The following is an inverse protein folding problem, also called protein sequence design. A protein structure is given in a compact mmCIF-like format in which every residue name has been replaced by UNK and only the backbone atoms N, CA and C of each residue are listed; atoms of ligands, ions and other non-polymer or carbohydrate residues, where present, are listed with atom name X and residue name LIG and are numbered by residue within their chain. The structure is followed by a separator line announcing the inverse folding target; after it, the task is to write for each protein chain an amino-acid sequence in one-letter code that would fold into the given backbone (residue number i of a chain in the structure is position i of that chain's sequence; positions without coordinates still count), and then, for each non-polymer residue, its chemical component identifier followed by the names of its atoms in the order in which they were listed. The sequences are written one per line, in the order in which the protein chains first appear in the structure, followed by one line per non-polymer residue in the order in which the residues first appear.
data_IF_671676227264
#
_entry.id   IF_671676227264
#
_cell.length_a   1.000
_cell.length_b   1.000
_cell.length_c   1.000
_cell.angle_alpha   90.00
_cell.angle_beta   90.00
_cell.angle_gamma   90.00
#
_symmetry.space_group_name_H-M   'P 1'
#
loop_
_entity.id
_entity.type
_entity.pdbx_description
1 polymer ?
#
# COMPACT_ATOMS: atom_id res chain seq x y z
N UNK A 1 -5.78 24.39 13.77
CA UNK A 1 -4.92 23.20 13.01
C UNK A 1 -5.67 22.96 11.34
N UNK A 2 -4.97 22.95 10.60
CA UNK A 2 -5.43 22.46 9.02
C UNK A 2 -5.71 21.00 9.22
N UNK A 3 -6.85 20.31 9.48
CA UNK A 3 -7.10 18.79 9.18
C UNK A 3 -6.28 18.11 8.10
N UNK A 4 -5.37 18.62 7.10
CA UNK A 4 -4.81 18.08 6.00
C UNK A 4 -4.12 16.32 5.84
N UNK A 5 -3.67 16.25 5.31
CA UNK A 5 -3.10 14.77 4.16
C UNK A 5 -1.89 14.07 5.53
N UNK A 6 -1.25 15.15 5.74
CA UNK A 6 -0.25 15.05 6.45
C UNK A 6 -0.19 14.76 7.88
N UNK A 7 -1.13 15.71 8.63
CA UNK A 7 -1.76 15.69 10.14
C UNK A 7 -2.66 14.10 10.56
N UNK A 8 -3.56 13.95 9.40
CA UNK A 8 -4.09 12.42 9.37
C UNK A 8 -2.83 11.22 9.37
N UNK A 9 -1.85 11.24 8.54
CA UNK A 9 -0.67 10.36 8.58
C UNK A 9 0.06 10.11 9.64
N UNK A 10 0.68 11.16 10.40
CA UNK A 10 1.26 11.03 11.57
C UNK A 10 0.08 10.87 12.71
N UNK A 11 -0.99 11.46 12.54
CA UNK A 11 -2.07 10.50 13.52
C UNK A 11 -2.13 8.96 13.63
N UNK A 12 -2.28 8.78 12.13
CA UNK A 12 -2.08 6.96 12.13
C UNK A 12 -0.92 6.78 12.41
N UNK A 13 0.38 6.72 12.30
CA UNK A 13 1.69 6.81 12.74
C UNK A 13 1.85 6.45 14.02
N UNK A 14 1.32 7.69 15.11
CA UNK A 14 1.13 7.72 15.77
C UNK A 14 0.43 6.66 16.80
N UNK A 15 -0.72 6.29 16.47
CA UNK A 15 -1.62 4.83 16.26
C UNK A 15 -1.00 4.02 16.29
N UNK A 16 -0.50 3.95 15.59
CA UNK A 16 0.00 2.61 15.12
C UNK A 16 1.15 2.10 15.94
N UNK A 17 2.06 2.74 16.09
CA UNK A 17 3.40 2.83 17.03
C UNK A 17 2.96 2.26 18.68
N UNK A 18 1.66 2.48 18.87
CA UNK A 18 1.08 2.11 20.74
C UNK A 18 0.03 0.99 20.15
N UNK A 19 0.09 0.19 19.12
CA UNK A 19 -1.12 -0.61 19.27
C UNK A 19 -0.51 -1.62 18.17
N UNK A 20 -1.04 -2.73 18.98
CA UNK A 20 -0.44 -4.00 17.94
C UNK A 20 -1.37 -4.25 17.01
N UNK A 21 -1.91 -3.07 16.41
CA UNK A 21 -3.67 -3.13 15.31
C UNK A 21 -3.11 -3.69 14.17
N UNK A 22 -3.65 -3.64 13.19
CA UNK A 22 -3.71 -3.84 11.69
C UNK A 22 -3.52 -2.34 10.99
N UNK A 23 -2.35 -1.98 10.69
CA UNK A 23 -2.27 0.03 9.99
C UNK A 23 -3.08 0.24 9.09
N UNK A 24 -4.62 -0.69 8.70
CA UNK A 24 -5.97 -0.64 7.91
C UNK A 24 -7.07 -0.15 8.94
N UNK A 25 -6.62 -1.20 9.86
CA UNK A 25 -7.72 -0.88 10.97
C UNK A 25 -7.57 0.94 11.71
N UNK A 26 -6.31 0.75 12.10
CA UNK A 26 -6.33 2.27 12.50
C UNK A 26 -6.71 3.52 11.70
N UNK A 27 -6.05 3.47 10.45
CA UNK A 27 -6.36 4.10 9.31
C UNK A 27 -8.01 4.26 9.21
N UNK A 28 -8.40 3.31 9.36
CA UNK A 28 -10.27 3.59 8.97
C UNK A 28 -10.77 4.58 10.54
N UNK A 29 -10.55 3.75 11.45
CA UNK A 29 -10.67 4.74 12.76
C UNK A 29 -10.52 6.24 12.72
N UNK A 30 -8.69 6.25 12.12
CA UNK A 30 -8.65 7.87 12.18
C UNK A 30 -9.79 8.46 11.38
N UNK A 31 -10.19 7.86 10.25
CA UNK A 31 -10.95 8.20 9.02
C UNK A 31 -11.98 8.73 9.59
N UNK A 32 -12.97 7.93 10.02
CA UNK A 32 -14.22 8.06 10.99
C UNK A 32 -14.23 8.89 11.67
N UNK A 33 -13.17 9.12 12.65
CA UNK A 33 -13.21 10.23 13.40
C UNK A 33 -13.33 11.80 12.85
N UNK A 34 -12.63 11.63 11.85
CA UNK A 34 -12.12 13.12 11.46
C UNK A 34 -13.03 13.45 9.79
N UNK A 35 -13.24 12.67 9.27
CA UNK A 35 -14.38 12.79 7.88
C UNK A 35 -13.31 13.20 7.19
N UNK A 36 -12.12 12.92 6.69
CA UNK A 36 -11.74 14.01 5.68
C UNK A 36 -12.15 13.85 4.28
N UNK A 37 -11.56 14.76 3.11
CA UNK A 37 -12.35 14.95 1.80
C UNK A 37 -11.13 13.79 0.92
N UNK A 38 -12.28 13.12 0.19
CA UNK A 38 -11.38 12.20 -0.45
C UNK A 38 -9.97 12.34 -1.21
N UNK A 39 -9.95 13.12 -1.25
CA UNK A 39 -7.90 13.49 -1.33
C UNK A 39 -7.20 13.61 -0.21
N UNK A 40 -8.13 13.90 0.78
CA UNK A 40 -7.03 13.77 1.72
C UNK A 40 -6.58 12.76 2.40
N UNK A 41 -8.02 12.60 2.18
CA UNK A 41 -7.65 10.73 3.09
C UNK A 41 -7.13 9.80 1.97
N UNK A 42 -7.01 10.03 0.35
CA UNK A 42 -6.19 8.92 -0.41
C UNK A 42 -4.65 9.59 0.24
N UNK A 43 -3.78 10.75 -0.07
CA UNK A 43 -3.26 10.99 0.08
C UNK A 43 -2.18 10.61 1.86
N UNK A 44 -3.28 10.82 2.67
CA UNK A 44 -2.61 10.43 4.22
C UNK A 44 -2.53 8.84 4.27
N UNK A 45 -3.29 7.92 3.20
CA UNK A 45 -3.40 6.66 3.21
C UNK A 45 -2.11 5.89 2.58
N UNK A 46 -1.35 7.00 1.06
CA UNK A 46 -0.27 6.36 0.60
C UNK A 46 0.68 6.88 1.29
N UNK A 47 0.91 7.93 2.26
CA UNK A 47 2.12 8.53 3.38
C UNK A 47 1.98 7.58 4.15
N UNK A 48 0.83 7.05 4.72
CA UNK A 48 0.98 6.51 5.67
C UNK A 48 1.69 4.72 5.77
N UNK A 49 0.97 4.42 4.86
CA UNK A 49 1.18 2.97 4.49
C UNK A 49 3.09 3.04 3.69
N UNK A 50 3.71 3.87 2.94
CA UNK A 50 4.89 3.98 2.40
C UNK A 50 5.89 4.26 3.68
N UNK A 51 5.20 5.36 4.53
CA UNK A 51 6.24 5.20 5.88
C UNK A 51 6.17 4.29 6.35
N UNK A 52 5.47 3.80 6.54
CA UNK A 52 5.60 2.19 7.92
C UNK A 52 6.07 0.91 6.89
N UNK A 53 6.25 1.00 5.15
CA UNK A 53 6.88 0.34 4.48
C UNK A 53 8.86 0.79 3.97
N UNK A 54 8.76 1.62 4.60
CA UNK A 54 10.04 2.45 5.04
C UNK A 54 10.63 2.80 6.18
N UNK A 55 10.03 2.54 7.49
CA UNK A 55 10.49 2.99 8.10
C UNK A 55 11.43 2.80 8.93
N UNK A 56 12.19 1.58 8.61
CA UNK A 56 13.58 0.75 9.16
C UNK A 56 14.87 1.78 8.48
N UNK A 57 14.41 2.09 6.84
CA UNK A 57 15.78 2.86 6.28
C UNK A 57 15.01 4.19 7.02
N UNK A 58 14.06 5.21 6.58
CA UNK A 58 14.15 6.14 7.03
C UNK A 58 14.62 6.52 8.66
N UNK A 59 13.97 5.39 9.39
CA UNK A 59 14.35 5.43 10.89
C UNK A 59 16.08 6.03 11.10
N UNK A 60 17.20 5.20 10.06
CA UNK A 60 18.46 5.37 9.69
C UNK A 60 18.88 6.26 9.10
N UNK A 61 18.31 6.92 8.73
CA UNK A 61 18.04 8.05 7.79
C UNK A 61 18.33 9.57 8.69
N UNK A 62 17.01 9.09 9.50
CA UNK A 62 16.73 10.45 10.56
C UNK A 62 17.98 10.17 11.60
N UNK A 63 18.02 9.52 12.18
CA UNK A 63 18.91 9.52 13.02
C UNK A 63 20.50 9.77 12.62
N UNK A 64 21.06 9.42 11.17
CA UNK A 64 22.46 9.94 11.15
C UNK A 64 22.40 11.28 10.53
N UNK A 65 21.70 11.65 9.86
CA UNK A 65 21.48 13.34 9.46
C UNK A 65 20.99 14.16 10.64
N UNK A 66 20.21 13.97 11.59
CA UNK A 66 19.67 14.41 13.34
C UNK A 66 20.97 14.20 13.87
N UNK A 67 21.68 13.46 14.07
CA UNK A 67 22.89 12.78 15.08
C UNK A 67 22.41 12.74 16.46
N UNK A 68 21.17 12.20 16.29
CA UNK A 68 19.79 11.57 17.60
C UNK A 68 19.61 10.65 17.55
N UNK A 69 19.78 9.76 18.53
CA UNK A 69 18.73 8.44 18.73
C UNK A 69 17.53 8.70 18.47
N UNK A 70 16.62 8.37 17.38
CA UNK A 70 15.36 7.99 17.48
C UNK A 70 14.21 7.72 19.03
N UNK A 71 14.85 7.04 20.39
CA UNK A 71 14.22 6.82 21.08
C UNK A 71 14.29 8.26 21.92
N UNK A 72 15.12 9.31 21.65
CA UNK A 72 15.50 10.54 22.25
C UNK A 72 14.73 11.53 21.66
N UNK A 73 13.49 11.15 20.57
CA UNK A 73 12.86 11.86 20.15
C UNK A 73 11.32 11.75 20.24
N UNK A 74 10.66 12.92 20.69
CA UNK A 74 9.12 12.34 21.03
C UNK A 74 8.47 12.14 19.65
N UNK A 75 7.53 11.25 19.79
CA UNK A 75 6.91 10.22 18.85
C UNK A 75 6.22 11.16 17.48
N UNK A 76 5.36 11.98 18.22
CA UNK A 76 4.98 12.76 17.20
C UNK A 76 6.13 13.52 15.99
N UNK A 77 7.03 14.06 16.78
CA UNK A 77 8.30 14.66 15.79
C UNK A 77 8.54 13.64 15.27
N UNK A 78 8.87 12.32 15.36
CA UNK A 78 9.59 11.22 14.69
C UNK A 78 8.52 10.56 13.43
N UNK A 79 7.34 10.52 13.95
CA UNK A 79 6.49 10.47 12.63
C UNK A 79 6.64 11.78 11.86
N UNK A 80 6.45 13.08 12.39
CA UNK A 80 6.29 14.11 11.19
C UNK A 80 7.77 14.18 10.29
N UNK A 81 8.94 13.47 11.33
CA UNK A 81 10.60 13.70 10.32
C UNK A 81 10.34 12.42 9.36
N UNK A 82 9.93 11.36 9.61
CA UNK A 82 9.77 9.68 8.70
C UNK A 82 8.89 10.36 7.90
N UNK A 83 7.86 11.31 7.63
CA UNK A 83 6.75 11.88 6.67
C UNK A 83 7.87 12.61 5.69
N UNK A 84 8.11 13.65 6.45
CA UNK A 84 9.03 14.42 5.48
C UNK A 84 9.83 13.87 5.17
N UNK A 85 11.04 12.93 5.37
CA UNK A 85 11.95 12.05 4.66
C UNK A 85 11.50 11.68 3.42
N UNK A 86 10.29 10.81 3.79
CA UNK A 86 9.39 10.15 2.58
C UNK A 86 9.18 11.27 2.04
N UNK A 87 8.38 12.35 1.70
CA UNK A 87 7.83 13.38 1.02
C UNK A 87 9.44 13.99 0.05
N UNK A 88 10.34 14.08 1.04
CA UNK A 88 11.48 14.51 -0.12
C UNK A 88 12.77 13.57 -0.63
N UNK A 89 12.11 12.74 -0.54
CA UNK A 89 13.89 11.39 -0.68
C UNK A 89 12.67 10.56 -1.98
N UNK A 90 11.45 10.03 -1.20
CA UNK A 90 10.63 9.10 -2.49
C UNK A 90 9.02 9.35 -3.06
N UNK A 91 8.84 11.01 -2.74
CA UNK A 91 7.70 11.68 -3.75
C UNK A 91 8.16 12.73 -4.65
N UNK A 92 8.03 12.26 -6.06
CA UNK A 92 8.63 13.09 -6.76
C UNK A 92 7.11 14.11 -6.86
N UNK A 93 6.37 14.30 -6.45
CA UNK A 93 5.39 14.86 -6.67
C UNK A 93 4.83 16.11 -5.54
N UNK A 94 6.19 16.10 -4.29
CA UNK A 94 5.76 17.38 -3.78
C UNK A 94 7.19 18.01 -3.98
N UNK A 95 7.24 19.06 -3.90
CA UNK A 95 8.74 20.16 -4.18
C UNK A 95 9.02 19.84 -2.37
N UNK A 96 10.78 19.60 -2.68
CA UNK A 96 11.07 19.95 -1.34
C UNK A 96 10.74 20.47 -0.31
N UNK A 97 10.98 22.18 -0.82
CA UNK A 97 10.53 23.22 0.01
C UNK A 97 8.97 23.41 0.92
N UNK A 98 7.57 22.71 -0.29
CA UNK A 98 6.95 22.59 0.32
C UNK A 98 6.77 21.04 1.48
N UNK A 99 7.55 20.51 1.71
CA UNK A 99 7.53 19.36 2.26
C UNK A 99 8.36 19.41 3.56
N UNK A 100 9.24 21.09 3.66
CA UNK A 100 9.84 21.46 4.58
C UNK A 100 9.02 22.52 5.57
N UNK A 101 8.38 23.08 4.48
CA UNK A 101 7.29 24.36 5.41
C UNK A 101 6.31 23.09 5.86
N UNK A 102 5.48 22.40 5.18
CA UNK A 102 4.69 21.67 5.78
C UNK A 102 4.93 20.62 7.41
N UNK A 103 5.83 20.06 6.99
CA UNK A 103 6.53 19.39 8.38
C UNK A 103 6.62 20.57 9.55
N UNK A 104 7.39 21.82 9.31
CA UNK A 104 7.46 22.79 10.74
C UNK A 104 6.45 23.30 10.78
N UNK A 105 5.23 23.47 10.32
CA UNK A 105 3.76 24.01 10.63
C UNK A 105 3.16 23.00 11.02
N UNK A 106 3.33 21.44 10.95
CA UNK A 106 2.43 20.41 11.26
C UNK A 106 3.31 20.73 13.25
N UNK A 107 4.74 20.35 12.95
CA UNK A 107 5.32 20.18 14.13
C UNK A 107 4.74 21.89 15.23
N UNK A 108 4.81 22.71 14.79
CA UNK A 108 4.63 23.73 15.55
C UNK A 108 3.00 24.15 16.23
N UNK A 109 2.32 23.04 14.96
CA UNK A 109 0.83 22.83 15.91
C UNK A 109 0.79 21.88 16.86
N UNK A 110 1.38 20.73 16.35
CA UNK A 110 1.37 19.50 17.67
C UNK A 110 2.22 19.50 18.75
N UNK A 111 3.42 20.15 18.75
CA UNK A 111 4.54 20.16 19.55
C UNK A 111 4.87 21.79 20.21
N UNK A 112 5.70 22.26 19.95
CA UNK A 112 6.01 23.66 20.01
C UNK A 112 6.79 24.47 18.89
N UNK A 113 7.05 25.35 18.96
CA UNK A 113 8.23 26.01 18.38
C UNK A 113 9.50 25.70 18.48
N UNK A 114 10.02 25.42 19.44
CA UNK A 114 11.86 24.30 19.64
C UNK A 114 11.80 23.45 18.90
N UNK A 115 10.55 22.34 18.63
CA UNK A 115 10.20 21.42 17.74
C UNK A 115 10.41 21.69 16.57
N UNK A 116 9.77 22.26 16.20
CA UNK A 116 9.78 22.90 14.75
C UNK A 116 10.86 23.51 14.21
N UNK A 117 11.57 24.16 14.98
CA UNK A 117 12.97 24.44 14.54
C UNK A 117 14.03 23.63 14.53
N UNK A 118 13.54 22.57 15.37
CA UNK A 118 15.08 21.37 14.65
C UNK A 118 14.33 20.36 13.66
N UNK A 119 12.84 20.16 13.36
CA UNK A 119 12.17 19.69 12.33
C UNK A 119 13.03 20.48 11.04
N UNK A 120 12.86 22.02 10.94
CA UNK A 120 13.11 22.50 9.78
C UNK A 120 15.06 22.35 9.51
N UNK A 121 16.17 22.41 10.80
CA UNK A 121 16.80 21.82 10.70
C UNK A 121 17.16 20.80 9.92
N UNK A 122 17.29 19.74 10.35
CA UNK A 122 16.97 18.50 9.71
C UNK A 122 16.50 18.37 8.26
N UNK A 123 15.55 18.56 8.18
CA UNK A 123 15.12 18.53 6.81
C UNK A 123 15.85 18.96 5.82
N UNK A 124 16.41 20.58 6.06
CA UNK A 124 16.89 21.09 5.44
C UNK A 124 18.63 20.53 5.25
N UNK A 125 19.08 19.71 6.55
CA UNK A 125 20.18 19.16 6.43
C UNK A 125 20.20 18.04 5.06
N UNK A 126 18.98 17.54 5.93
CA UNK A 126 18.80 16.04 4.34
C UNK A 126 18.95 16.57 3.13
N UNK A 127 18.51 17.76 2.47
CA UNK A 127 18.40 18.43 1.63
C UNK A 127 19.64 18.78 0.82
N UNK A 128 20.49 19.70 1.56
CA UNK A 128 21.69 19.75 1.46
C UNK A 128 22.65 18.22 1.38
N UNK A 129 22.41 17.54 2.08
CA UNK A 129 23.06 16.60 1.94
C UNK A 129 22.66 15.38 0.89
N UNK A 130 21.63 15.52 0.06
CA UNK A 130 20.88 14.69 -1.03
C UNK A 130 21.98 15.58 -2.14
N UNK A 131 21.74 17.11 -2.08
CA UNK A 131 22.01 17.97 -3.59
C UNK A 131 23.43 17.89 -3.71
N UNK A 132 24.48 17.42 -2.65
CA UNK A 132 26.02 17.87 -2.33
C UNK A 132 26.13 16.30 -2.82
N UNK A 133 25.93 15.11 -2.09
CA UNK A 133 26.91 13.88 -2.14
C UNK A 133 25.71 12.34 -2.49
N UNK A 134 25.56 12.14 -3.92
CA UNK A 134 24.59 11.12 -4.12
C UNK A 134 24.76 9.84 -3.68
N UNK A 135 25.99 9.47 -2.90
CA UNK A 135 25.88 8.42 -1.81
C UNK A 135 25.79 8.43 -0.62
N UNK A 136 25.32 9.49 -0.20
CA UNK A 136 25.14 9.97 1.05
C UNK A 136 24.63 8.77 1.91
N UNK A 137 24.32 8.20 1.86
CA UNK A 137 22.68 7.29 1.99
C UNK A 137 24.00 5.28 2.39
N UNK A 138 24.94 5.33 1.65
CA UNK A 138 25.80 4.38 1.00
C UNK A 138 25.66 3.45 2.23
N UNK A 139 26.95 4.24 3.38
CA UNK A 139 27.17 3.70 4.71
C UNK A 139 25.75 3.02 5.16
N UNK A 140 24.73 3.27 5.01
CA UNK A 140 23.63 3.11 6.14
C UNK A 140 22.86 1.56 4.97
N UNK A 141 22.99 1.37 3.89
CA UNK A 141 23.02 0.28 2.81
C UNK A 141 23.33 -1.20 3.67
N UNK A 142 24.48 -1.17 4.21
CA UNK A 142 25.05 -2.56 4.69
C UNK A 142 24.01 -2.25 6.18
N UNK A 143 23.15 -1.69 6.96
CA UNK A 143 22.59 -1.42 8.32
C UNK A 143 21.37 -2.65 7.81
N UNK A 144 20.88 -3.65 9.07
CA UNK A 144 19.73 -4.44 9.10
C UNK A 144 18.42 -3.91 9.11
N UNK A 145 18.54 -2.13 9.62
CA UNK A 145 17.35 -1.49 9.78
C UNK A 145 17.48 -1.08 8.01
N UNK A 146 18.01 -1.03 7.19
CA UNK A 146 17.82 -0.35 5.69
C UNK A 146 16.70 -1.04 4.91
N UNK A 147 16.77 -2.48 4.60
CA UNK A 147 15.64 -3.14 4.51
C UNK A 147 14.13 -3.01 5.08
N UNK A 148 13.96 -2.30 6.38
CA UNK A 148 12.86 -2.09 6.56
C UNK A 148 12.08 -3.94 7.16
N UNK A 149 12.70 -4.64 7.30
CA UNK A 149 12.50 -6.13 8.07
C UNK A 149 12.68 -6.64 9.05
N UNK A 150 11.86 -6.81 9.85
CA UNK A 150 12.51 -7.68 11.19
C UNK A 150 13.65 -9.05 11.34
N UNK A 151 15.08 -8.34 11.89
CA UNK A 151 16.16 -9.49 11.93
C UNK A 151 15.72 -10.68 11.49
N UNK A 152 14.95 -11.80 12.29
CA UNK A 152 14.40 -12.87 12.34
C UNK A 152 14.20 -13.31 10.74
N UNK A 153 13.23 -12.22 10.03
CA UNK A 153 12.76 -12.70 8.81
C UNK A 153 13.94 -12.32 7.66
N UNK A 154 14.88 -11.31 7.83
CA UNK A 154 15.86 -11.08 7.20
C UNK A 154 17.07 -12.43 7.14
N UNK A 155 17.70 -13.15 8.38
CA UNK A 155 18.17 -13.94 8.85
C UNK A 155 17.70 -15.25 7.72
N UNK A 156 16.37 -15.48 8.20
CA UNK A 156 16.13 -16.71 7.63
C UNK A 156 15.69 -16.98 5.81
N UNK A 157 15.74 -15.23 5.22
CA UNK A 157 15.40 -15.41 3.63
C UNK A 157 17.15 -15.02 3.40
N UNK A 158 17.97 -14.99 4.01
CA UNK A 158 19.13 -14.97 3.45
C UNK A 158 19.63 -16.52 3.47
N UNK A 159 19.64 -17.21 4.62
CA UNK A 159 19.60 -18.96 4.65
C UNK A 159 18.82 -19.49 3.43
N UNK A 160 17.73 -19.03 3.17
CA UNK A 160 17.02 -19.71 2.06
C UNK A 160 17.31 -19.41 0.57
N UNK A 161 17.46 -17.93 0.34
CA UNK A 161 17.47 -17.29 -0.85
C UNK A 161 18.40 -16.73 -1.49
N UNK A 162 20.35 -17.19 -0.11
CA UNK A 162 21.32 -16.42 -0.43
C UNK A 162 21.13 -14.92 -0.07
N UNK A 163 22.42 -14.33 -0.11
CA UNK A 163 22.57 -12.93 0.17
C UNK A 163 21.78 -12.22 -0.71
N UNK A 164 22.24 -12.48 -2.53
CA UNK A 164 21.97 -11.90 -3.74
C UNK A 164 20.10 -11.90 -3.88
N UNK A 165 19.61 -13.21 -3.36
CA UNK A 165 18.39 -13.65 -3.86
C UNK A 165 17.52 -12.84 -2.14
N UNK A 166 17.75 -12.54 -1.16
CA UNK A 166 17.74 -11.69 -0.35
C UNK A 166 17.37 -10.05 -0.86
N UNK A 167 18.62 -9.47 -1.43
CA UNK A 167 18.47 -8.50 -1.99
C UNK A 167 17.61 -7.39 -2.94
N UNK A 168 17.40 -8.60 -4.09
CA UNK A 168 16.68 -8.70 -4.73
C UNK A 168 15.02 -8.57 -4.24
N UNK A 169 15.09 -9.59 -3.55
CA UNK A 169 13.50 -9.29 -2.94
C UNK A 169 13.00 -8.19 -2.28
N UNK A 170 13.99 -8.19 -1.15
CA UNK A 170 13.88 -6.51 -0.32
C UNK A 170 13.40 -5.79 -1.52
N UNK A 171 14.42 -5.17 -2.58
CA UNK A 171 14.21 -4.53 -3.61
C UNK A 171 12.90 -4.08 -4.31
N UNK A 172 12.07 -5.37 -3.92
CA UNK A 172 10.67 -5.78 -4.74
C UNK A 172 9.75 -5.19 -3.51
N UNK A 173 9.94 -5.45 -2.58
CA UNK A 173 8.92 -5.76 -1.79
C UNK A 173 8.59 -4.08 -0.86
N UNK A 174 9.94 -3.67 -1.35
CA UNK A 174 10.26 -1.66 -1.02
C UNK A 174 9.78 -0.79 -1.54
N UNK A 175 9.18 -1.41 -3.07
CA UNK A 175 8.63 -0.63 -3.83
C UNK A 175 6.90 -1.12 -3.44
N UNK A 176 6.28 0.61 -3.94
CA UNK A 176 5.03 0.22 -4.26
C UNK A 176 4.25 -0.53 -4.65
N UNK A 177 3.39 -1.19 -4.43
CA UNK A 177 2.53 -1.99 -4.71
C UNK A 177 1.73 -1.77 -5.97
N UNK A 178 2.34 -2.87 -7.41
CA UNK A 178 1.41 -2.76 -8.64
C UNK A 178 0.46 -3.08 -8.29
N UNK A 179 -1.13 -2.05 -8.71
CA UNK A 179 -2.45 -2.49 -9.18
C UNK A 179 -2.40 -3.59 -9.90
N UNK A 180 -2.96 -4.81 -9.74
CA UNK A 180 -3.44 -5.45 -10.94
C UNK A 180 -5.03 -5.72 -10.63
N UNK A 181 -5.96 -5.90 -12.19
CA UNK A 181 -7.10 -6.17 -12.44
C UNK A 181 -7.19 -7.13 -12.92
N UNK A 182 -7.91 -8.26 -12.61
CA UNK A 182 -7.99 -8.81 -13.20
C UNK A 182 -9.53 -9.22 -13.98
N UNK A 183 -9.30 -9.67 -15.07
CA UNK A 183 -10.54 -9.21 -16.21
C UNK A 183 -11.13 -10.54 -16.38
N UNK A 184 -12.78 -10.64 -16.23
CA UNK A 184 -13.85 -11.59 -16.11
C UNK A 184 -14.36 -11.77 -17.29
N UNK A 185 -14.92 -10.70 -18.25
CA UNK A 185 -15.86 -10.66 -18.71
C UNK A 185 -15.86 -11.84 -20.34
N UNK A 186 -17.17 -11.68 -20.48
CA UNK A 186 -17.11 -12.35 -21.88
C UNK A 186 -17.77 -11.72 -22.68
N UNK A 187 -18.18 -10.08 -22.40
CA UNK A 187 -18.66 -9.23 -23.02
C UNK A 187 -18.00 -8.31 -23.91
N UNK A 188 -16.61 -8.25 -23.16
CA UNK A 188 -15.54 -7.37 -23.75
C UNK A 188 -14.51 -7.79 -23.81
N UNK A 189 -13.37 -7.70 -24.97
CA UNK A 189 -11.90 -7.76 -24.92
C UNK A 189 -11.39 -7.42 -24.04
N UNK A 190 -9.96 -8.01 -23.97
CA UNK A 190 -8.96 -7.31 -23.02
C UNK A 190 -8.82 -5.88 -23.83
N UNK A 191 -8.51 -5.47 -24.76
CA UNK A 191 -8.73 -4.32 -25.49
C UNK A 191 -9.58 -3.23 -25.23
N UNK A 192 -10.89 -3.90 -25.50
CA UNK A 192 -11.86 -3.47 -25.16
C UNK A 192 -11.99 -2.39 -23.72
N UNK A 193 -11.66 -3.21 -22.86
CA UNK A 193 -11.27 -3.02 -21.06
C UNK A 193 -10.15 -1.78 -21.07
N UNK A 194 -8.93 -2.25 -21.79
CA UNK A 194 -8.01 -1.04 -21.94
C UNK A 194 -9.02 0.39 -22.37
N UNK A 195 -9.28 0.30 -23.45
CA UNK A 195 -9.81 1.15 -23.96
C UNK A 195 -10.91 2.28 -23.16
N UNK A 196 -11.41 1.17 -22.52
CA UNK A 196 -12.48 2.18 -21.54
C UNK A 196 -12.11 2.72 -20.23
N UNK A 197 -11.08 1.85 -19.82
CA UNK A 197 -10.18 2.30 -18.77
C UNK A 197 -9.74 3.62 -18.98
N UNK A 198 -8.75 3.56 -20.39
CA UNK A 198 -8.08 4.97 -20.56
C UNK A 198 -9.34 6.34 -20.58
N UNK A 199 -10.48 6.15 -21.46
CA UNK A 199 -11.39 6.64 -21.47
C UNK A 199 -11.96 7.20 -19.89
N UNK A 200 -11.61 6.84 -19.10
CA UNK A 200 -11.77 7.09 -17.80
C UNK A 200 -10.63 7.42 -17.06
N UNK A 201 -9.51 8.07 -17.71
CA UNK A 201 -8.31 8.66 -17.25
C UNK A 201 -7.45 7.39 -16.24
N UNK A 202 -7.84 6.11 -16.50
CA UNK A 202 -7.26 5.05 -16.02
C UNK A 202 -5.76 4.17 -17.08
N UNK A 203 -4.89 4.51 -16.40
CA UNK A 203 -3.56 4.09 -17.39
C UNK A 203 -3.20 2.59 -17.54
N UNK A 204 -3.52 1.66 -18.16
CA UNK A 204 -3.33 0.54 -17.70
C UNK A 204 -2.76 -0.46 -19.00
N UNK A 205 -2.42 -1.53 -18.87
CA UNK A 205 -1.35 -1.89 -19.39
C UNK A 205 -1.78 -3.85 -19.41
N UNK A 206 -1.49 -4.59 -20.58
CA UNK A 206 -1.91 -5.95 -20.50
C UNK A 206 -0.78 -6.85 -19.76
N UNK A 207 -0.99 -7.12 -18.73
CA UNK A 207 0.34 -8.19 -18.10
C UNK A 207 0.09 -9.79 -18.33
N UNK A 208 -1.10 -10.20 -18.41
CA UNK A 208 -1.44 -11.83 -19.09
C UNK A 208 -2.47 -11.64 -19.65
N UNK A 209 -3.25 -13.16 -20.21
CA UNK A 209 -4.11 -13.18 -20.65
C UNK A 209 -5.57 -12.66 -19.88
N UNK A 210 -5.22 -12.82 -18.36
CA UNK A 210 -6.46 -12.20 -17.71
C UNK A 210 -5.91 -11.23 -16.83
N UNK A 211 -5.05 -10.41 -16.65
CA UNK A 211 -4.86 -9.71 -15.41
C UNK A 211 -4.01 -8.54 -16.88
N UNK A 212 -4.25 -7.40 -16.17
CA UNK A 212 -4.27 -6.23 -16.75
C UNK A 212 -3.32 -5.43 -15.27
N UNK A 213 -2.01 -4.44 -15.29
CA UNK A 213 -1.71 -3.40 -14.80
C UNK A 213 -2.19 -2.20 -14.37
N UNK A 214 -2.33 -1.14 -13.65
CA UNK A 214 -2.81 -0.19 -13.60
C UNK A 214 -1.47 0.48 -12.89
N UNK A 215 -1.12 1.70 -14.02
CA UNK A 215 0.18 2.46 -13.60
C UNK A 215 -0.10 3.70 -13.44
N UNK A 216 -1.50 4.26 -13.41
CA UNK A 216 -2.09 5.73 -13.09
C UNK A 216 -3.39 5.30 -12.73
N UNK A 217 -4.38 6.73 -12.50
CA UNK A 217 -5.39 6.40 -11.75
C UNK A 217 -6.16 4.92 -11.29
N UNK A 218 -5.20 4.58 -10.30
CA UNK A 218 -5.84 4.08 -9.16
C UNK A 218 -6.84 3.87 -8.33
N UNK A 219 -6.91 4.49 -8.15
CA UNK A 219 -8.17 5.22 -7.23
C UNK A 219 -9.39 5.35 -8.01
N UNK A 220 -9.91 5.32 -8.92
CA UNK A 220 -10.56 5.43 -9.89
C UNK A 220 -11.31 4.11 -10.45
N UNK A 221 -10.31 3.13 -10.44
CA UNK A 221 -10.91 1.93 -10.80
C UNK A 221 -12.23 1.28 -10.28
N UNK A 222 -12.35 1.66 -9.13
CA UNK A 222 -13.62 0.97 -8.32
C UNK A 222 -14.84 2.20 -8.59
N UNK A 223 -14.30 3.42 -9.26
CA UNK A 223 -15.92 4.14 -9.78
C UNK A 223 -15.81 3.28 -11.14
N UNK A 224 -15.22 3.16 -11.62
CA UNK A 224 -15.80 2.68 -13.00
C UNK A 224 -16.73 1.66 -13.15
N UNK A 225 -17.98 1.74 -14.51
CA UNK A 225 -18.69 1.17 -14.54
C UNK A 225 -17.90 -0.83 -14.96
N UNK A 226 -17.49 -0.92 -15.42
CA UNK A 226 -16.48 -1.75 -15.42
C UNK A 226 -16.46 -2.74 -14.51
N UNK A 227 -15.77 -2.14 -12.94
CA UNK A 227 -16.20 -2.57 -11.90
C UNK A 227 -17.10 -2.63 -11.09
N UNK A 228 -18.22 -2.15 -11.18
CA UNK A 228 -19.47 -2.05 -10.89
C UNK A 228 -20.26 -2.95 -11.43
N UNK A 229 -20.17 -3.57 -12.36
CA UNK A 229 -20.94 -4.13 -13.53
C UNK A 229 -20.00 -5.67 -13.17
N UNK A 230 -19.28 -5.85 -12.49
CA UNK A 230 -18.55 -7.00 -12.28
C UNK A 230 -17.30 -8.17 -13.20
N UNK A 231 -17.56 -6.50 -14.60
CA UNK A 231 -16.66 -6.69 -15.61
C UNK A 231 -15.23 -7.39 -15.28
N UNK A 232 -14.88 -6.56 -14.38
CA UNK A 232 -13.36 -6.46 -13.82
C UNK A 232 -13.29 -6.70 -12.60
N UNK A 233 -12.29 -7.39 -11.60
CA UNK A 233 -12.00 -6.88 -10.16
C UNK A 233 -10.64 -7.17 -9.66
N UNK A 234 -10.26 -6.18 -8.52
CA UNK A 234 -8.87 -5.97 -8.29
C UNK A 234 -8.07 -7.27 -7.55
N UNK A 235 -7.53 -7.94 -8.06
CA UNK A 235 -6.74 -9.84 -7.74
C UNK A 235 -5.14 -9.49 -7.99
N UNK A 236 -4.75 -9.61 -7.02
CA UNK A 236 -3.02 -10.09 -7.36
C UNK A 236 -2.93 -11.10 -8.80
N UNK A 237 -1.89 -11.25 -9.16
CA UNK A 237 -1.74 -12.27 -10.42
C UNK A 237 -1.60 -13.77 -9.52
N UNK A 238 -0.33 -13.70 -8.63
CA UNK A 238 -0.35 -14.66 -7.79
C UNK A 238 -1.60 -15.35 -7.22
N UNK A 239 -2.14 -14.16 -6.89
CA UNK A 239 -3.86 -15.21 -6.33
C UNK A 239 -4.45 -15.80 -7.31
N UNK A 240 -4.44 -14.96 -8.16
CA UNK A 240 -5.91 -15.88 -9.82
C UNK A 240 -4.60 -16.78 -9.96
N UNK A 241 -3.48 -17.09 -9.60
CA UNK A 241 -2.74 -18.49 -10.00
C UNK A 241 -2.40 -19.70 -8.83
N UNK A 242 -3.20 -19.23 -7.93
CA UNK A 242 -3.62 -20.24 -6.82
C UNK A 242 -4.71 -20.70 -7.48
N UNK A 243 -5.26 -20.55 -7.91
CA UNK A 243 -7.17 -21.30 -8.76
C UNK A 243 -6.71 -21.89 -10.46
N UNK A 244 -5.93 -21.39 -10.74
CA UNK A 244 -5.40 -22.58 -12.03
C UNK A 244 -4.26 -23.36 -11.77
N UNK A 245 -3.55 -23.28 -10.99
CA UNK A 245 -2.84 -24.57 -10.62
C UNK A 245 -3.94 -25.58 -9.83
N UNK A 246 -5.38 -24.96 -9.49
CA UNK A 246 -5.86 -26.39 -8.83
C UNK A 246 -6.51 -27.05 -10.08
N UNK A 247 -6.87 -26.91 -11.24
CA UNK A 247 -6.90 -27.66 -12.60
C UNK A 247 -8.53 -27.69 -12.53
N UNK A 248 -9.07 -26.59 -12.11
CA UNK A 248 -10.68 -26.93 -11.57
C UNK A 248 -11.48 -26.90 -13.27
N UNK A 249 -12.44 -27.88 -13.14
CA UNK A 249 -13.42 -28.57 -14.28
C UNK A 249 -15.19 -27.66 -13.96
N UNK A 250 -15.50 -27.90 -15.07
CA UNK A 250 -16.95 -27.24 -15.24
C UNK A 250 -18.06 -28.17 -14.31
N UNK A 251 -18.68 -27.99 -13.65
CA UNK A 251 -19.39 -28.98 -12.75
C UNK A 251 -18.72 -29.92 -11.50
N UNK A 252 -17.69 -29.06 -11.24
CA UNK A 252 -17.10 -29.46 -10.16
C UNK A 252 -18.03 -28.56 -8.69
N UNK A 253 -17.55 -29.32 -7.46
CA UNK A 253 -17.38 -29.00 -6.41
C UNK A 253 -16.49 -28.32 -5.46
N UNK A 254 -16.37 -27.14 -5.36
CA UNK A 254 -15.37 -26.73 -4.82
C UNK A 254 -15.27 -26.12 -2.79
N UNK A 255 -14.05 -26.20 -1.94
CA UNK A 255 -14.58 -25.81 -0.75
C UNK A 255 -13.37 -24.86 -0.62
N UNK A 256 -13.57 -23.79 -0.25
CA UNK A 256 -12.92 -22.76 0.24
C UNK A 256 -13.02 -22.21 1.76
N UNK A 257 -12.04 -22.98 1.88
CA UNK A 257 -12.06 -22.78 3.65
C UNK A 257 -11.68 -21.54 4.32
N UNK A 258 -10.93 -20.14 3.71
CA UNK A 258 -10.28 -19.03 4.04
C UNK A 258 -10.56 -18.46 2.74
N UNK A 259 -12.33 -18.20 2.41
CA UNK A 259 -12.28 -17.55 1.28
C UNK A 259 -12.30 -16.08 1.71
N UNK A 260 -12.97 -15.41 2.29
CA UNK A 260 -13.21 -13.84 2.42
C UNK A 260 -11.32 -13.15 1.85
N UNK A 261 -11.78 -12.29 1.10
CA UNK A 261 -12.88 -11.32 0.62
C UNK A 261 -14.08 -11.85 -0.46
N UNK A 262 -12.77 -12.94 -1.33
CA UNK A 262 -13.70 -14.01 -2.11
C UNK A 262 -12.98 -13.96 -3.42
N UNK A 263 -11.96 -12.90 -3.74
CA UNK A 263 -11.52 -13.06 -5.10
C UNK A 263 -11.08 -14.61 -5.77
N UNK A 264 -10.37 -15.34 -5.20
CA UNK A 264 -10.02 -16.47 -5.60
C UNK A 264 -11.33 -17.44 -5.51
N UNK A 265 -12.73 -17.21 -4.37
CA UNK A 265 -13.80 -18.11 -4.90
C UNK A 265 -14.65 -17.73 -6.12
N UNK A 266 -14.77 -16.12 -6.33
CA UNK A 266 -15.26 -15.45 -7.25
C UNK A 266 -14.64 -16.42 -8.66
N UNK A 267 -13.33 -16.27 -8.64
CA UNK A 267 -12.33 -16.84 -9.83
C UNK A 267 -12.76 -18.35 -10.07
N UNK A 268 -12.65 -19.39 -9.05
CA UNK A 268 -13.18 -20.43 -9.40
C UNK A 268 -14.55 -20.25 -9.79
N UNK A 269 -15.70 -20.13 -9.02
CA UNK A 269 -16.89 -20.18 -9.53
C UNK A 269 -17.01 -20.33 -11.03
N UNK A 270 -16.55 -18.66 -11.56
CA UNK A 270 -16.26 -18.60 -12.97
C UNK A 270 -15.27 -20.27 -13.86
N UNK A 271 -15.06 -20.90 -13.18
CA UNK A 271 -13.90 -22.12 -13.71
C UNK A 271 -15.28 -23.17 -13.64
N UNK A 272 -16.00 -23.43 -12.35
CA UNK A 272 -17.10 -24.45 -12.26
C UNK A 272 -18.29 -24.30 -13.19
N UNK A 273 -18.39 -22.85 -13.69
CA UNK A 273 -19.49 -22.56 -14.32
C UNK A 273 -20.91 -23.07 -13.58
N UNK A 274 -21.80 -23.16 -14.17
CA UNK A 274 -23.61 -22.94 -13.75
C UNK A 274 -23.66 -24.35 -13.24
N UNK A 275 -23.24 -24.96 -13.19
CA UNK A 275 -23.55 -26.89 -13.13
C UNK A 275 -22.82 -27.05 -12.00
N UNK A 276 -21.51 -26.76 -11.51
CA UNK A 276 -20.53 -26.24 -10.36
C UNK A 276 -20.84 -25.40 -8.99
N UNK A 277 -20.46 -25.96 -8.03
CA UNK A 277 -20.23 -25.29 -7.12
C UNK A 277 -19.23 -24.62 -6.01
N UNK A 278 -19.47 -23.65 -5.52
CA UNK A 278 -18.42 -23.38 -4.79
C UNK A 278 -18.62 -22.61 -3.06
N UNK A 279 -18.05 -23.77 -2.07
CA UNK A 279 -18.35 -23.59 -1.23
C UNK A 279 -17.53 -22.32 -0.15
N UNK A 280 -17.83 -21.45 0.16
CA UNK A 280 -16.80 -20.51 0.87
C UNK A 280 -17.17 -19.86 2.15
N UNK A 281 -16.44 -20.28 2.60
CA UNK A 281 -16.50 -20.31 4.25
C UNK A 281 -14.91 -19.17 4.18
N UNK A 282 -15.41 -18.18 6.13
CA UNK A 282 -14.15 -17.64 6.60
C UNK A 282 -14.73 -17.45 8.12
N UNK A 283 -13.53 -17.01 9.30
CA UNK A 283 -13.43 -16.78 10.46
C UNK A 283 -14.06 -15.37 10.43
N UNK A 284 -14.52 -14.81 9.79
CA UNK A 284 -14.88 -13.07 9.74
C UNK A 284 -16.20 -13.24 8.92
N UNK A 285 -17.63 -13.08 9.36
CA UNK A 285 -18.56 -12.45 8.96
C UNK A 285 -18.72 -11.36 8.19
N UNK A 286 -18.16 -10.48 8.50
CA UNK A 286 -17.74 -9.13 7.69
C UNK A 286 -17.20 -9.11 6.59
N UNK A 287 -16.04 -10.18 6.56
CA UNK A 287 -15.11 -9.94 5.35
C UNK A 287 -16.31 -11.04 4.55
N UNK A 288 -17.14 -11.81 4.83
CA UNK A 288 -17.78 -12.83 3.89
C UNK A 288 -18.73 -12.19 3.27
N UNK A 289 -19.76 -11.16 3.96
CA UNK A 289 -20.68 -10.73 3.76
C UNK A 289 -20.00 -9.65 2.02
N UNK A 290 -18.52 -9.23 2.29
CA UNK A 290 -18.11 -8.32 1.21
C UNK A 290 -17.96 -9.28 0.04
N UNK A 291 -17.74 -10.85 0.08
CA UNK A 291 -17.79 -11.44 -1.02
C UNK A 291 -18.99 -11.61 -1.69
N UNK A 292 -20.11 -11.85 -0.43
CA UNK A 292 -21.26 -12.06 -0.82
C UNK A 292 -21.49 -10.88 -1.85
N UNK A 293 -21.42 -9.50 -1.46
CA UNK A 293 -21.46 -8.45 -2.53
C UNK A 293 -20.64 -8.47 -3.99
N UNK A 294 -19.92 -9.40 -3.97
CA UNK A 294 -18.78 -9.12 -4.82
C UNK A 294 -19.61 -10.39 -5.55
N UNK A 295 -19.45 -11.13 -5.39
CA UNK A 295 -20.62 -12.46 -5.98
C UNK A 295 -21.89 -12.09 -6.96
N UNK A 296 -23.05 -10.88 -5.73
CA UNK A 296 -23.91 -10.46 -6.12
C UNK A 296 -23.61 -9.60 -7.49
N UNK A 297 -22.37 -8.60 -7.58
CA UNK A 297 -21.79 -7.34 -8.82
C UNK A 297 -21.17 -8.36 -10.03
N UNK A 298 -20.32 -9.76 -9.67
CA UNK A 298 -20.10 -10.93 -10.93
C UNK A 298 -21.45 -11.51 -11.70
N UNK A 299 -22.55 -11.78 -10.92
CA UNK A 299 -24.10 -12.22 -11.50
C UNK A 299 -24.06 -13.70 -11.17
N UNK A 300 -23.18 -14.03 -10.17
CA UNK A 300 -23.01 -15.80 -10.39
C UNK A 300 -23.60 -15.91 -9.61
N UNK A 301 -24.16 -17.21 -9.20
CA UNK A 301 -24.95 -17.70 -8.24
C UNK A 301 -24.69 -19.15 -7.49
N UNK A 302 -23.30 -19.58 -8.04
CA UNK A 302 -22.92 -21.25 -7.79
C UNK A 302 -21.81 -21.40 -6.68
#
# INVERSE_FOLDING_TARGET
MKQDARFLAVTILNRFENKHEQLGLIRNQVFSQFKPEPLSKSRATVLANETVRLKGRLDLMIEFISGKSLKRLDRSLRSILQVGFYEILFDESVPDYAAVDSAVNLTKGILNRKASGLTNAVLRNLIRKKDTDTNWDGPLREQSGWHSLPDWIQARWIDQLGKKGFLDLTKRINQAPVLFVRVHSNTYTMDDIICLLSGSDIGSERFSESFLTIHSGAGQVLETGLFQTGHISIQDPASGAVADCMEVKAGQTVLDVCAAPGTKSLYIAGLVGEEGQVLASDLSPERVNRGRQDLNRHGLKN
#
